data_IF_167818759512
#
_entry.id   IF_167818759512
#
_cell.length_a   1.000
_cell.length_b   1.000
_cell.length_c   1.000
_cell.angle_alpha   90.00
_cell.angle_beta   90.00
_cell.angle_gamma   90.00
#
_symmetry.space_group_name_H-M   'P 1'
#
loop_
_entity.id
_entity.type
_entity.pdbx_description
1 polymer ?
#
# COMPACT_ATOMS: atom_id res chain seq x y z
N UNK A 1 -5.74 -10.60 7.41
CA UNK A 1 -6.05 -9.43 8.65
C UNK A 1 -7.60 -9.23 9.02
N UNK A 2 -8.47 -8.99 7.71
CA UNK A 2 -9.57 -8.44 8.20
C UNK A 2 -10.84 -9.53 8.94
N UNK A 3 -9.88 -10.88 8.69
CA UNK A 3 -10.75 -11.72 9.89
C UNK A 3 -10.64 -11.51 11.21
N UNK A 4 -9.36 -11.19 12.01
CA UNK A 4 -8.82 -10.79 13.07
C UNK A 4 -9.17 -8.93 13.47
N UNK A 5 -10.26 -8.39 12.71
CA UNK A 5 -10.11 -6.97 12.47
C UNK A 5 -9.06 -5.98 12.04
N UNK A 6 -7.97 -6.77 11.67
CA UNK A 6 -7.22 -5.87 11.25
C UNK A 6 -6.88 -5.02 10.13
N UNK A 7 -6.26 -3.93 9.65
CA UNK A 7 -6.00 -3.40 8.54
C UNK A 7 -4.88 -4.10 7.84
N UNK A 8 -4.89 -4.24 6.56
CA UNK A 8 -4.03 -4.75 5.60
C UNK A 8 -3.05 -3.45 5.11
N UNK A 9 -1.59 -3.39 4.94
CA UNK A 9 -0.95 -2.78 4.10
C UNK A 9 -0.21 -3.06 3.55
N UNK A 10 -0.06 -3.28 2.27
CA UNK A 10 0.94 -3.30 0.78
C UNK A 10 2.30 -2.62 0.47
N UNK A 11 3.27 -3.17 0.85
CA UNK A 11 4.43 -2.83 0.78
C UNK A 11 5.37 -3.06 -0.87
N UNK A 12 6.37 -2.14 -1.75
CA UNK A 12 6.55 -1.96 -2.69
C UNK A 12 5.46 -2.18 -3.89
N UNK A 13 4.11 -0.89 -3.70
CA UNK A 13 3.28 -0.76 -4.95
C UNK A 13 4.21 0.59 -5.85
N UNK A 14 4.70 -0.13 -6.99
CA UNK A 14 5.50 0.85 -7.71
C UNK A 14 4.81 1.05 -9.07
N UNK A 15 3.41 0.09 -9.34
CA UNK A 15 2.93 0.46 -10.79
C UNK A 15 1.11 0.59 -10.34
N UNK A 16 0.96 1.06 -11.15
CA UNK A 16 -0.86 0.88 -11.39
C UNK A 16 -1.49 -0.03 -11.56
N UNK A 17 -0.97 -0.74 -11.92
CA UNK A 17 -1.05 -2.46 -12.23
C UNK A 17 -1.62 -3.17 -10.98
N UNK A 18 0.20 -3.19 -10.29
CA UNK A 18 0.01 -3.40 -8.39
C UNK A 18 -1.24 -3.16 -8.13
N UNK A 19 -1.38 -1.51 -7.75
CA UNK A 19 -2.16 -0.78 -7.07
C UNK A 19 -3.82 -1.08 -7.44
N UNK A 20 -3.91 -1.64 -8.38
CA UNK A 20 -5.22 -1.90 -8.90
C UNK A 20 -5.82 -3.57 -8.66
N UNK A 21 -4.61 -4.15 -8.93
CA UNK A 21 -4.60 -5.97 -8.24
C UNK A 21 -4.88 -5.74 -6.62
N UNK A 22 -3.98 -5.08 -6.16
CA UNK A 22 -4.43 -4.64 -4.50
C UNK A 22 -5.62 -4.47 -3.73
N UNK A 23 -6.49 -3.37 -4.59
CA UNK A 23 -7.17 -2.80 -4.55
C UNK A 23 -8.68 -4.18 -5.24
N UNK A 24 -8.39 -4.62 -6.02
CA UNK A 24 -9.14 -5.87 -6.25
C UNK A 24 -9.61 -6.95 -4.83
N UNK A 25 -8.20 -7.56 -4.51
CA UNK A 25 -8.21 -8.56 -3.80
C UNK A 25 -8.62 -7.86 -2.29
N UNK A 26 -8.57 -6.27 -1.60
CA UNK A 26 -9.61 -5.81 -0.95
C UNK A 26 -8.13 -5.11 0.49
N UNK A 27 -7.01 -5.22 -0.21
CA UNK A 27 -5.89 -4.36 0.76
C UNK A 27 -6.47 -3.06 1.01
N UNK A 28 -6.43 -3.02 2.33
CA UNK A 28 -6.58 -1.07 2.65
C UNK A 28 -6.11 0.11 2.49
N UNK A 29 -4.36 -0.31 2.20
CA UNK A 29 -3.36 0.61 2.40
C UNK A 29 -2.33 0.51 1.20
N UNK A 30 -1.70 1.06 0.39
CA UNK A 30 -0.61 0.47 -0.41
C UNK A 30 0.93 1.42 -0.08
N UNK A 31 1.60 1.09 0.04
CA UNK A 31 3.08 1.77 -0.11
C UNK A 31 4.10 1.58 -0.87
N UNK A 32 4.73 2.38 -1.31
CA UNK A 32 5.31 2.20 -2.13
C UNK A 32 5.74 3.30 -3.40
N UNK A 33 7.15 3.55 -4.48
CA UNK A 33 7.18 4.13 -5.55
C UNK A 33 6.14 4.87 -6.23
N UNK A 34 5.22 4.66 -6.37
CA UNK A 34 3.82 4.73 -7.43
C UNK A 34 2.96 5.83 -6.63
N UNK A 35 3.68 6.08 -5.20
CA UNK A 35 2.67 6.64 -4.66
C UNK A 35 3.73 8.42 -4.04
N UNK A 36 5.23 8.02 -3.65
CA UNK A 36 5.93 8.29 -3.09
C UNK A 36 7.87 7.54 -2.43
N UNK A 37 8.59 8.12 -2.80
CA UNK A 37 9.49 7.28 -2.37
C UNK A 37 9.74 8.22 -0.85
N UNK A 38 10.86 7.62 -0.32
CA UNK A 38 11.35 7.88 1.02
C UNK A 38 11.43 9.32 1.03
N UNK A 39 11.02 10.16 2.53
CA UNK A 39 11.26 11.26 2.42
C UNK A 39 12.32 11.18 3.88
N UNK A 40 13.09 12.15 3.87
CA UNK A 40 13.63 12.82 5.26
C UNK A 40 12.74 12.96 6.35
N UNK A 41 12.54 12.64 7.31
CA UNK A 41 11.47 13.47 8.17
C UNK A 41 11.78 15.03 8.83
N UNK A 42 11.33 15.68 8.34
CA UNK A 42 11.15 17.00 9.07
C UNK A 42 11.29 17.32 10.23
N UNK A 43 12.16 17.53 11.15
CA UNK A 43 12.04 17.33 12.53
C UNK A 43 12.21 19.04 12.81
#
# INVERSE_FOLDING_TARGET
GHVMGMKTIAEFVESEEIRQKLQEIGVDYGQGYLFSQPLPLLI
#
